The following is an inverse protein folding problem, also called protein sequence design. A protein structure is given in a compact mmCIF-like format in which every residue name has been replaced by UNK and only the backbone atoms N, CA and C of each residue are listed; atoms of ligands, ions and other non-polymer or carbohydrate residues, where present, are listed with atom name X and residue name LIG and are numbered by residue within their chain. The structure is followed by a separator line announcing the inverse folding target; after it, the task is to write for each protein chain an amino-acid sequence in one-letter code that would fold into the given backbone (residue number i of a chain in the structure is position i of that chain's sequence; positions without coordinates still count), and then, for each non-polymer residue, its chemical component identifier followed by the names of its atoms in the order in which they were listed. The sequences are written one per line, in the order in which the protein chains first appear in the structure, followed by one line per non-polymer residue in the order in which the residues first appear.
data_IF_050644898665
#
_entry.id   IF_050644898665
#
_cell.length_a   1.000
_cell.length_b   1.000
_cell.length_c   1.000
_cell.angle_alpha   90.00
_cell.angle_beta   90.00
_cell.angle_gamma   90.00
#
_symmetry.space_group_name_H-M   'P 1'
#
loop_
_entity.id
_entity.type
_entity.pdbx_description
1 polymer ?
#
# COMPACT_ATOMS: atom_id res chain seq x y z
N UNK A 1 16.01 64.66 14.29
CA UNK A 1 15.75 63.33 14.70
C UNK A 1 16.37 62.13 14.16
N UNK A 2 18.35 62.07 15.54
CA UNK A 2 18.82 61.45 14.97
C UNK A 2 18.30 59.50 15.14
N UNK A 3 18.36 59.14 14.38
CA UNK A 3 18.23 57.56 14.52
C UNK A 3 19.20 57.04 15.10
N UNK A 4 19.32 56.23 16.20
CA UNK A 4 20.34 55.53 17.04
C UNK A 4 20.64 54.70 15.94
N UNK A 5 21.59 54.41 15.88
CA UNK A 5 23.23 53.52 15.51
C UNK A 5 22.71 52.49 16.24
N UNK A 6 22.19 51.13 15.88
CA UNK A 6 21.91 49.89 15.87
C UNK A 6 23.89 49.22 16.15
N UNK A 7 24.61 49.16 16.98
CA UNK A 7 25.89 48.17 16.94
C UNK A 7 25.77 46.98 16.60
N UNK A 8 26.08 46.81 15.19
CA UNK A 8 26.19 45.60 15.14
C UNK A 8 26.73 44.48 15.52
N UNK A 9 27.12 44.37 16.33
CA UNK A 9 28.21 43.43 16.84
C UNK A 9 28.08 41.71 17.12
N UNK A 10 27.13 41.33 16.60
CA UNK A 10 26.25 39.96 16.73
C UNK A 10 26.80 38.98 15.64
N UNK A 11 27.45 39.68 14.47
CA UNK A 11 27.28 39.65 13.06
C UNK A 11 28.25 38.47 13.17
N UNK A 12 29.27 38.68 13.68
CA UNK A 12 30.29 37.53 13.86
C UNK A 12 30.47 36.35 14.30
N UNK A 13 29.55 36.38 15.43
CA UNK A 13 29.43 35.16 16.43
C UNK A 13 29.04 34.14 16.23
N UNK A 14 28.35 33.83 14.84
CA UNK A 14 27.45 32.73 14.16
C UNK A 14 28.40 32.02 13.44
N UNK A 15 28.11 30.39 13.90
CA UNK A 15 28.82 29.42 12.48
C UNK A 15 29.17 29.95 11.30
N UNK A 16 30.25 29.90 10.62
CA UNK A 16 30.13 30.18 9.05
C UNK A 16 29.15 29.11 8.54
N UNK A 17 28.51 27.77 8.50
CA UNK A 17 28.02 27.22 7.98
C UNK A 17 26.26 27.55 7.75
N UNK A 18 26.35 28.30 9.10
CA UNK A 18 24.91 29.43 8.87
C UNK A 18 24.59 30.44 8.72
N UNK A 19 25.90 30.97 8.00
CA UNK A 19 26.31 32.57 7.43
C UNK A 19 24.83 32.71 6.42
N UNK A 20 24.18 33.70 6.32
CA UNK A 20 23.06 34.13 5.48
C UNK A 20 23.39 35.35 4.30
N UNK A 21 23.11 35.57 3.27
CA UNK A 21 23.16 36.26 2.22
C UNK A 21 22.63 38.00 3.36
N UNK A 22 21.89 38.03 4.51
CA UNK A 22 21.47 39.08 4.96
C UNK A 22 22.71 39.24 6.35
N UNK A 23 23.30 38.33 6.70
CA UNK A 23 24.38 38.78 7.56
C UNK A 23 25.72 39.06 7.31
N UNK A 24 25.95 38.83 5.50
CA UNK A 24 27.15 39.14 3.96
C UNK A 24 26.73 40.60 4.67
N UNK A 25 25.60 40.86 4.19
CA UNK A 25 24.96 43.02 4.74
C UNK A 25 25.58 43.20 5.22
N UNK A 26 24.97 42.86 6.71
CA UNK A 26 25.34 43.48 7.95
C UNK A 26 26.96 43.52 8.41
N UNK A 27 27.66 42.68 7.85
CA UNK A 27 29.16 42.54 7.95
C UNK A 27 30.14 44.10 7.01
N UNK A 28 29.19 43.80 5.80
CA UNK A 28 30.03 44.71 4.72
C UNK A 28 29.42 46.29 5.15
N UNK A 29 28.09 46.67 6.21
CA UNK A 29 27.77 47.85 6.49
C UNK A 29 28.82 47.82 7.77
N UNK A 30 28.89 47.09 8.36
CA UNK A 30 29.99 47.41 10.02
C UNK A 30 31.43 47.71 9.34
N UNK A 31 31.91 46.49 8.31
CA UNK A 31 33.09 46.65 7.56
C UNK A 31 33.22 48.71 6.67
N UNK A 32 32.23 48.64 6.23
CA UNK A 32 31.78 50.67 5.12
C UNK A 32 32.45 51.18 6.55
N UNK A 33 31.47 51.02 7.56
CA UNK A 33 31.52 52.46 8.33
C UNK A 33 33.13 52.52 9.02
N UNK A 34 34.12 51.37 9.18
CA UNK A 34 35.18 51.30 9.59
C UNK A 34 36.11 51.95 8.35
N UNK A 35 36.17 51.60 7.13
CA UNK A 35 36.63 51.93 6.33
C UNK A 35 36.52 53.52 6.22
N UNK A 36 35.17 53.89 6.43
CA UNK A 36 34.84 55.38 6.11
C UNK A 36 35.97 56.22 7.50
N UNK A 37 36.38 55.87 8.23
CA UNK A 37 37.30 56.03 9.57
C UNK A 37 38.03 56.07 9.35
N UNK A 38 38.66 55.54 8.59
CA UNK A 38 39.65 55.25 8.15
C UNK A 38 40.60 56.06 7.08
N UNK A 39 39.32 56.12 5.75
CA UNK A 39 39.49 57.15 4.72
C UNK A 39 39.85 58.52 5.45
N UNK A 40 39.10 58.95 6.38
CA UNK A 40 39.03 60.61 7.06
C UNK A 40 40.19 60.69 8.11
N UNK A 41 40.57 59.44 8.50
CA UNK A 41 42.01 59.82 9.41
C UNK A 41 43.46 59.42 8.40
N UNK A 42 43.59 58.74 7.00
CA UNK A 42 44.70 58.12 6.55
C UNK A 42 44.60 58.99 5.15
N UNK A 43 43.69 59.36 4.67
CA UNK A 43 43.17 59.48 2.82
C UNK A 43 42.91 58.98 2.12
N UNK A 44 42.19 58.83 0.97
CA UNK A 44 41.55 58.45 0.56
C UNK A 44 42.65 57.00 -0.32
N UNK A 45 43.72 58.13 -1.06
CA UNK A 45 44.52 57.34 -1.38
C UNK A 45 45.47 56.04 -0.72
N UNK A 46 45.77 56.24 0.75
CA UNK A 46 46.07 54.98 1.23
C UNK A 46 45.13 53.20 1.08
N UNK A 47 43.81 53.86 1.42
CA UNK A 47 43.18 52.98 1.63
C UNK A 47 42.03 52.37 0.14
N UNK A 48 42.46 52.90 -0.81
CA UNK A 48 41.46 52.38 -1.93
C UNK A 48 41.72 50.90 -2.45
N UNK A 49 42.85 50.58 -2.24
CA UNK A 49 43.28 49.02 -2.45
C UNK A 49 42.72 48.18 -1.64
N UNK A 50 42.90 48.38 -0.57
CA UNK A 50 42.17 47.74 0.81
C UNK A 50 40.86 47.96 0.74
N UNK A 51 40.37 48.43 0.11
CA UNK A 51 38.68 48.51 0.16
C UNK A 51 38.19 48.06 -0.98
N UNK A 52 38.86 48.03 -2.32
CA UNK A 52 39.06 46.78 -3.22
C UNK A 52 38.53 45.36 -2.90
N UNK A 53 39.71 45.35 -2.14
CA UNK A 53 40.52 43.62 -1.50
C UNK A 53 38.91 43.16 -0.90
N UNK A 54 38.45 44.22 0.14
CA UNK A 54 37.38 44.05 0.82
C UNK A 54 36.43 43.43 0.45
N UNK A 55 35.99 44.34 -0.52
CA UNK A 55 34.87 44.37 -1.63
C UNK A 55 35.32 43.19 -1.84
N UNK A 56 36.06 42.77 -3.13
CA UNK A 56 36.18 40.80 -3.62
C UNK A 56 35.92 40.20 -2.51
N UNK A 57 36.19 40.13 -0.94
CA UNK A 57 36.07 39.58 -0.13
C UNK A 57 34.63 39.10 0.16
N UNK A 58 33.91 39.94 0.50
CA UNK A 58 32.46 40.25 0.38
C UNK A 58 31.61 39.58 -0.70
N UNK A 59 32.04 39.92 -1.87
CA UNK A 59 30.99 39.02 -2.99
C UNK A 59 31.62 37.27 -2.93
N UNK A 60 32.84 37.05 -2.31
CA UNK A 60 33.00 35.69 -2.52
C UNK A 60 32.25 35.10 -1.42
N UNK A 61 32.05 35.58 -0.15
CA UNK A 61 31.39 35.38 1.09
C UNK A 61 29.84 35.47 0.84
N UNK A 62 29.40 36.02 -0.22
CA UNK A 62 27.94 36.52 -0.63
C UNK A 62 27.67 34.75 -1.22
N UNK A 63 28.57 34.89 -2.06
CA UNK A 63 28.67 33.57 -3.70
C UNK A 63 28.00 32.18 -2.02
N UNK A 64 28.96 32.28 -1.08
CA UNK A 64 29.28 30.93 -0.54
C UNK A 64 28.24 30.98 0.38
N UNK A 65 27.27 31.92 1.07
CA UNK A 65 26.50 31.90 1.90
C UNK A 65 25.14 31.48 0.87
N UNK A 66 25.04 32.35 -0.57
CA UNK A 66 24.15 31.96 -1.13
C UNK A 66 24.19 30.47 -1.58
N UNK A 67 25.13 29.84 -2.52
CA UNK A 67 25.13 28.52 -2.33
C UNK A 67 25.06 27.34 -1.09
N UNK A 68 25.41 28.02 0.07
CA UNK A 68 25.16 27.18 1.55
C UNK A 68 23.76 27.06 1.30
N UNK A 69 22.87 28.27 1.30
CA UNK A 69 21.17 27.96 1.82
C UNK A 69 20.44 27.40 0.40
N UNK A 70 21.31 27.36 -1.03
CA UNK A 70 20.52 26.60 -1.82
C UNK A 70 20.83 24.73 -1.52
N UNK A 71 22.15 25.08 -0.68
CA UNK A 71 22.66 22.94 -0.76
C UNK A 71 21.74 22.93 0.56
N UNK A 72 21.51 23.50 1.45
CA UNK A 72 20.83 23.67 3.08
C UNK A 72 19.03 23.21 2.23
N UNK A 73 18.78 24.19 1.33
CA UNK A 73 16.97 23.59 0.97
C UNK A 73 17.25 22.64 0.27
N UNK A 74 18.13 21.77 -0.86
CA UNK A 74 18.16 20.60 -1.49
C UNK A 74 18.01 19.80 -0.84
N UNK A 75 19.05 19.67 0.85
CA UNK A 75 18.92 18.49 1.60
C UNK A 75 17.40 18.46 2.33
N UNK A 76 17.12 19.65 2.58
CA UNK A 76 15.80 19.38 3.04
C UNK A 76 14.97 18.77 2.28
N UNK A 77 14.83 19.10 1.23
CA UNK A 77 14.09 18.76 0.10
C UNK A 77 14.36 16.65 -0.23
N UNK A 78 15.29 16.79 -0.50
CA UNK A 78 15.88 15.30 -0.27
C UNK A 78 15.39 14.43 0.74
N UNK A 79 15.28 15.15 2.13
CA UNK A 79 15.05 14.55 3.75
C UNK A 79 13.52 13.81 3.19
N UNK A 80 12.76 15.05 2.95
CA UNK A 80 11.05 14.94 2.65
C UNK A 80 11.30 13.91 1.74
N UNK A 81 11.66 13.57 0.48
CA UNK A 81 11.19 13.04 -0.46
C UNK A 81 11.59 11.54 -0.17
N UNK A 82 12.91 11.69 0.34
CA UNK A 82 13.08 10.44 1.93
C UNK A 82 12.11 9.90 2.55
N UNK A 83 11.64 10.42 3.51
CA UNK A 83 10.06 10.22 4.14
C UNK A 83 9.26 9.98 3.67
N UNK A 84 8.59 10.79 2.45
CA UNK A 84 7.85 10.04 1.45
C UNK A 84 7.38 8.98 0.76
N UNK A 85 8.96 8.43 0.26
CA UNK A 85 9.44 7.09 -0.56
C UNK A 85 9.05 6.18 0.78
N UNK A 86 9.55 6.36 1.91
CA UNK A 86 9.73 5.37 3.30
C UNK A 86 7.68 5.14 3.14
N UNK A 87 7.36 6.04 3.65
CA UNK A 87 5.86 6.12 4.17
C UNK A 87 4.99 4.83 2.61
N UNK A 88 5.82 5.66 1.87
CA UNK A 88 4.92 4.83 0.72
C UNK A 88 5.48 3.13 0.71
N UNK A 89 6.32 3.06 1.06
CA UNK A 89 6.89 1.75 1.33
C UNK A 89 6.13 0.79 1.96
N UNK A 90 6.10 1.34 3.16
CA UNK A 90 4.98 0.78 4.38
C UNK A 90 3.65 0.59 4.38
N UNK A 91 3.13 1.77 3.97
CA UNK A 91 1.56 1.56 3.07
C UNK A 91 1.37 0.63 2.11
N UNK A 92 2.50 -0.22 1.08
CA UNK A 92 2.50 -0.48 -0.02
C UNK A 92 2.61 -2.54 0.53
N UNK A 93 3.52 -2.09 1.49
CA UNK A 93 3.70 -3.41 2.32
C UNK A 93 2.53 -3.89 3.23
N UNK A 94 1.95 -3.10 4.18
CA UNK A 94 0.64 -3.19 5.19
C UNK A 94 -0.49 -3.60 3.87
N UNK A 95 -0.48 -3.05 2.84
CA UNK A 95 -1.59 -3.41 1.77
C UNK A 95 -1.64 -4.63 0.96
N UNK A 96 0.03 -5.57 0.74
CA UNK A 96 0.05 -6.68 0.50
C UNK A 96 0.00 -6.94 1.61
N UNK A 97 -0.05 -6.96 2.65
CA UNK A 97 -0.11 -8.04 3.76
C UNK A 97 -1.71 -8.11 3.73
N UNK A 98 -2.89 -6.97 3.77
CA UNK A 98 -3.92 -7.59 4.10
C UNK A 98 -4.33 -8.08 2.67
N UNK A 99 -3.88 -7.93 1.43
CA UNK A 99 -4.54 -9.17 0.52
C UNK A 99 -4.36 -10.55 0.56
N UNK A 100 -2.72 -10.69 1.28
CA UNK A 100 -2.14 -11.82 0.77
C UNK A 100 -3.22 -12.61 2.52
N UNK A 101 -3.32 -12.16 2.76
CA UNK A 101 -4.78 -12.28 4.62
C UNK A 101 -5.85 -12.82 3.71
N UNK A 102 -6.42 -11.64 3.04
CA UNK A 102 -7.71 -12.29 2.56
C UNK A 102 -7.61 -12.97 1.42
N UNK A 103 -6.94 -13.23 0.54
CA UNK A 103 -6.85 -13.97 -0.30
C UNK A 103 -6.82 -15.66 0.25
N UNK A 104 -6.07 -15.70 1.78
CA UNK A 104 -6.10 -16.66 2.12
C UNK A 104 -7.35 -17.61 2.82
N UNK A 105 -8.06 -16.32 3.28
CA UNK A 105 -9.41 -16.42 4.11
C UNK A 105 -10.07 -17.24 2.99
N UNK A 106 -10.33 -16.19 1.46
CA UNK A 106 -11.28 -16.64 0.67
C UNK A 106 -11.05 -18.01 0.30
N UNK A 107 -9.24 -18.47 0.06
CA UNK A 107 -9.51 -20.25 -0.02
C UNK A 107 -9.83 -20.99 0.44
N UNK A 108 -9.62 -20.67 2.22
CA UNK A 108 -9.90 -21.64 3.09
C UNK A 108 -11.31 -21.78 2.66
N UNK A 109 -12.23 -20.88 2.54
CA UNK A 109 -13.94 -20.65 2.60
C UNK A 109 -14.10 -21.33 1.63
N UNK A 110 -13.56 -20.93 -0.07
CA UNK A 110 -13.88 -22.10 -0.82
C UNK A 110 -13.29 -23.61 -0.77
N UNK A 111 -12.73 -23.93 -0.30
CA UNK A 111 -12.39 -25.33 0.23
C UNK A 111 -13.22 -26.14 1.33
N UNK A 112 -13.76 -25.49 2.16
CA UNK A 112 -14.72 -25.71 3.22
C UNK A 112 -16.38 -25.96 2.57
N UNK A 113 -16.45 -24.85 1.13
CA UNK A 113 -17.92 -25.46 0.42
C UNK A 113 -17.39 -26.44 -0.74
N UNK A 114 -16.11 -26.54 -1.04
CA UNK A 114 -16.13 -28.07 -2.18
C UNK A 114 -16.09 -29.20 -1.41
N UNK A 115 -15.65 -29.42 0.02
CA UNK A 115 -15.74 -30.23 0.76
C UNK A 115 -17.48 -30.64 1.45
N UNK A 116 -17.94 -29.50 1.69
CA UNK A 116 -19.20 -29.88 1.62
C UNK A 116 -20.35 -30.33 0.79
N UNK A 117 -19.82 -29.93 -0.48
CA UNK A 117 -20.75 -30.75 -1.83
C UNK A 117 -20.26 -31.67 -2.51
N UNK A 118 -19.10 -32.06 -1.80
CA UNK A 118 -18.45 -33.48 -2.13
C UNK A 118 -19.26 -34.44 -1.36
N UNK A 119 -19.19 -33.83 -0.17
CA UNK A 119 -20.39 -34.88 0.83
C UNK A 119 -21.74 -34.93 0.50
N UNK A 120 -22.09 -34.10 0.13
CA UNK A 120 -23.79 -33.77 -0.30
C UNK A 120 -23.70 -34.56 -1.69
N UNK A 121 -23.04 -34.60 -2.42
CA UNK A 121 -23.01 -35.10 -3.90
C UNK A 121 -22.96 -36.99 -3.42
N UNK A 122 -21.78 -37.39 -2.43
CA UNK A 122 -22.06 -38.83 -2.44
C UNK A 122 -22.63 -39.00 -1.09
N UNK A 123 -23.75 -38.46 -0.59
CA UNK A 123 -25.21 -38.54 0.41
C UNK A 123 -26.32 -38.64 -1.04
N UNK A 124 -26.30 -37.95 -1.65
CA UNK A 124 -27.22 -37.71 -2.70
C UNK A 124 -26.98 -39.19 -3.61
N UNK A 125 -25.60 -39.59 -4.25
CA UNK A 125 -26.03 -40.78 -4.66
C UNK A 125 -25.78 -42.04 -4.28
N UNK A 126 -25.84 -42.07 -2.81
CA UNK A 126 -26.35 -43.10 -2.15
C UNK A 126 -27.71 -43.28 -2.32
N UNK A 127 -28.28 -42.00 -1.59
CA UNK A 127 -29.96 -41.85 -1.75
C UNK A 127 -30.66 -42.46 -3.25
N UNK A 128 -29.95 -42.23 -4.38
CA UNK A 128 -30.10 -42.51 -5.79
C UNK A 128 -30.10 -43.95 -5.86
N UNK A 129 -28.49 -44.65 -5.45
CA UNK A 129 -28.62 -46.03 -5.07
C UNK A 129 -29.95 -46.98 -4.42
N UNK A 130 -30.55 -46.12 -3.33
CA UNK A 130 -30.86 -47.15 -2.75
C UNK A 130 -32.35 -46.75 -3.27
N UNK A 131 -32.59 -46.10 -3.63
CA UNK A 131 -33.81 -45.90 -4.40
C UNK A 131 -34.14 -46.72 -5.75
N UNK A 132 -32.92 -46.39 -6.86
CA UNK A 132 -32.65 -47.59 -7.34
C UNK A 132 -32.78 -49.03 -7.04
N UNK A 133 -32.58 -49.66 -5.93
CA UNK A 133 -32.73 -51.23 -5.45
C UNK A 133 -34.01 -51.18 -5.01
N UNK A 134 -34.69 -50.32 -3.98
CA UNK A 134 -36.33 -49.97 -3.85
C UNK A 134 -37.14 -50.53 -4.86
N UNK A 135 -36.52 -49.73 -6.52
CA UNK A 135 -37.95 -49.70 -7.27
C UNK A 135 -37.63 -50.65 -7.94
N UNK A 136 -36.30 -51.31 -8.26
CA UNK A 136 -36.23 -52.66 -8.88
C UNK A 136 -36.17 -53.65 -8.20
N UNK A 137 -36.87 -54.02 -6.27
CA UNK A 137 -37.20 -54.85 -5.61
C UNK A 137 -38.68 -54.91 -5.44
N UNK A 138 -39.23 -53.25 -5.98
CA UNK A 138 -40.61 -53.48 -6.00
C UNK A 138 -41.25 -54.14 -7.59
N UNK A 139 -40.80 -53.57 -8.30
CA UNK A 139 -40.45 -54.30 -9.87
C UNK A 139 -40.67 -55.44 -9.80
N UNK A 140 -39.55 -56.33 -9.28
CA UNK A 140 -39.90 -57.65 -9.21
C UNK A 140 -41.04 -58.65 -8.54
N UNK A 141 -41.17 -57.99 -7.13
CA UNK A 141 -42.31 -58.26 -6.69
C UNK A 141 -43.46 -58.09 -7.41
N UNK A 142 -43.88 -57.40 -8.27
CA UNK A 142 -45.22 -56.81 -9.11
C UNK A 142 -44.99 -57.60 -10.04
N UNK A 143 -43.85 -58.24 -10.81
CA UNK A 143 -43.58 -59.09 -11.66
C UNK A 143 -44.24 -60.76 -11.34
N UNK A 144 -43.47 -60.95 -10.26
CA UNK A 144 -43.86 -62.29 -9.08
C UNK A 144 -45.45 -62.45 -9.07
N UNK A 145 -46.19 -61.38 -8.85
CA UNK A 145 -47.59 -61.38 -8.81
C UNK A 145 -48.78 -61.67 -9.92
N UNK A 146 -48.11 -60.79 -10.91
CA UNK A 146 -48.65 -61.20 -11.75
C UNK A 146 -48.92 -62.62 -12.62
N UNK A 147 -47.39 -62.78 -12.27
CA UNK A 147 -47.05 -64.07 -13.17
C UNK A 147 -48.21 -65.37 -11.89
N UNK A 148 -48.00 -65.48 -10.78
CA UNK A 148 -49.13 -65.50 -9.52
C UNK A 148 -50.47 -65.75 -10.27
N UNK A 149 -50.86 -64.30 -10.55
CA UNK A 149 -52.15 -64.46 -11.04
C UNK A 149 -52.34 -64.81 -12.19
N UNK A 150 -51.71 -64.78 -13.39
CA UNK A 150 -51.92 -65.74 -14.74
C UNK A 150 -51.74 -67.27 -14.35
N UNK A 151 -51.22 -67.68 -13.22
CA UNK A 151 -51.32 -68.88 -13.17
C UNK A 151 -52.48 -69.54 -12.43
N UNK A 152 -52.82 -68.62 -11.83
CA UNK A 152 -54.37 -69.33 -10.83
C UNK A 152 -55.04 -69.13 -11.71
N UNK A 153 -55.28 -67.60 -12.77
CA UNK A 153 -56.51 -67.84 -13.41
C UNK A 153 -57.15 -68.71 -14.44
N UNK A 154 -55.22 -68.99 -14.67
CA UNK A 154 -54.90 -70.70 -15.98
C UNK A 154 -55.87 -71.85 -15.75
N UNK A 155 -55.28 -72.01 -14.11
CA UNK A 155 -55.84 -73.11 -13.56
C UNK A 155 -57.03 -73.05 -13.65
N UNK A 156 -58.14 -71.62 -13.01
CA UNK A 156 -59.45 -71.52 -13.00
C UNK A 156 -60.09 -71.94 -14.30
N UNK A 157 -59.61 -71.22 -14.94
CA UNK A 157 -60.18 -71.60 -16.43
C UNK A 157 -60.15 -73.11 -17.22
N UNK A 158 -58.76 -73.91 -16.57
CA UNK A 158 -59.21 -75.35 -17.04
C UNK A 158 -60.13 -75.77 -16.34
N UNK A 159 -60.02 -76.14 -14.46
CA UNK A 159 -61.08 -76.32 -13.98
C UNK A 159 -62.58 -76.07 -14.36
N UNK A 160 -62.77 -74.98 -14.62
CA UNK A 160 -64.10 -74.71 -15.45
C UNK A 160 -64.58 -75.31 -16.68
N UNK A 161 -63.34 -75.40 -17.57
CA UNK A 161 -63.64 -76.19 -19.12
C UNK A 161 -64.08 -77.86 -17.83
N UNK A 162 -62.87 -78.74 -17.58
CA UNK A 162 -63.07 -79.94 -16.84
C UNK A 162 -64.84 -80.38 -16.27
N UNK A 163 -65.08 -79.28 -15.96
CA UNK A 163 -66.33 -79.25 -15.54
C UNK A 163 -67.70 -79.07 -16.73
N UNK A 164 -67.25 -78.25 -17.49
CA UNK A 164 -68.30 -77.82 -18.37
C UNK A 164 -68.05 -79.89 -19.82
N UNK A 165 -67.20 -80.13 -19.44
CA UNK A 165 -67.16 -81.69 -20.34
C UNK A 165 -67.66 -82.65 -19.37
N UNK A 166 -67.88 -82.33 -18.21
CA UNK A 166 -68.25 -83.73 -17.59
C UNK A 166 -69.61 -83.88 -17.25
N UNK A 167 -70.18 -82.38 -18.01
CA UNK A 167 -72.16 -82.69 -17.51
C UNK A 167 -72.72 -83.04 -18.75
#
# INVERSE_FOLDING_TARGET
MEEPEERSDGCFDGPVSALTVDDVYKIAKAIGTDVEKLIDACGKESVVGLVTKTVKVLELLESFASRNNAHTLREDELLKTFETIQLQQQKKRLAKEAEDGNDKHEIRELHQKEQQWRRRCEELQLQVQQLQEDRDELHHRLKGSHAQEGTINSIHITCSCYQEVSM
#
